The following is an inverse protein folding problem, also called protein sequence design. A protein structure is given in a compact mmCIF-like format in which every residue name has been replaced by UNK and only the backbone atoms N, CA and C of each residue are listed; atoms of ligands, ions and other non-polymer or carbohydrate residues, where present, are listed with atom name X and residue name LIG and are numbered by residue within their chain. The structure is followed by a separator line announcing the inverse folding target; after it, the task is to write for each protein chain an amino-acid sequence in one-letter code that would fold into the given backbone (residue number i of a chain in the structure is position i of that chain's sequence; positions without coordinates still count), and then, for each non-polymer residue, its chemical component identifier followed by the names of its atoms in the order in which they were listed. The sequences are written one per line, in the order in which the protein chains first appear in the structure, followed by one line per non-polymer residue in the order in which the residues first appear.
data_IF_163893534938
#
_entry.id   IF_163893534938
#
_cell.length_a   1.000
_cell.length_b   1.000
_cell.length_c   1.000
_cell.angle_alpha   90.00
_cell.angle_beta   90.00
_cell.angle_gamma   90.00
#
_symmetry.space_group_name_H-M   'P 1'
#
loop_
_entity.id
_entity.type
_entity.pdbx_description
1 polymer ?
#
# COMPACT_ATOMS: atom_id res chain seq x y z
N UNK A 1 13.98 7.22 -5.83
CA UNK A 1 14.24 7.02 -4.76
C UNK A 1 14.31 5.36 -4.73
N UNK A 2 14.74 4.38 -3.63
CA UNK A 2 15.14 3.36 -3.55
C UNK A 2 13.49 2.89 -3.83
N UNK A 3 13.39 1.71 -4.48
CA UNK A 3 11.88 0.85 -4.01
C UNK A 3 12.06 0.31 -2.79
N UNK A 4 10.50 0.52 -1.88
CA UNK A 4 10.98 -0.32 -1.14
C UNK A 4 10.62 -1.68 -1.52
N UNK A 5 10.77 -3.02 -1.80
CA UNK A 5 10.72 -4.37 -2.14
C UNK A 5 9.73 -4.76 -1.19
N UNK A 6 9.05 -5.71 -1.39
CA UNK A 6 8.51 -6.57 -0.71
C UNK A 6 9.87 -7.20 0.84
N UNK A 7 10.86 -7.60 -0.01
CA UNK A 7 11.69 -8.21 1.01
C UNK A 7 11.93 -7.41 2.61
N UNK A 8 11.76 -5.86 1.89
CA UNK A 8 12.46 -4.94 3.82
C UNK A 8 11.17 -4.82 4.39
N UNK A 9 9.99 -5.21 4.28
CA UNK A 9 8.97 -5.67 4.93
C UNK A 9 8.99 -7.05 6.08
N UNK A 10 8.49 -6.41 7.18
CA UNK A 10 8.36 -7.61 7.93
C UNK A 10 7.19 -7.87 9.03
N UNK A 11 6.51 -9.10 8.32
CA UNK A 11 4.87 -9.18 8.90
C UNK A 11 5.39 -8.92 10.71
N UNK A 12 4.40 -8.14 11.36
CA UNK A 12 4.04 -8.22 12.63
C UNK A 12 4.47 -7.02 13.18
N UNK A 13 4.93 -5.85 12.10
CA UNK A 13 5.62 -4.88 12.21
C UNK A 13 4.87 -3.36 12.25
N UNK A 14 4.82 -2.48 12.43
CA UNK A 14 3.94 -1.24 12.71
C UNK A 14 4.44 -0.45 10.95
N UNK A 15 3.70 0.35 10.22
CA UNK A 15 4.30 1.26 9.03
C UNK A 15 2.81 2.65 9.27
N UNK A 16 3.51 3.46 8.37
CA UNK A 16 2.56 4.74 8.60
C UNK A 16 2.59 4.40 6.87
N UNK A 17 1.31 4.75 6.47
CA UNK A 17 0.72 4.69 4.77
C UNK A 17 1.13 6.08 4.42
N UNK A 18 1.35 6.51 3.80
CA UNK A 18 0.95 8.11 3.42
C UNK A 18 0.36 8.40 2.13
N UNK A 19 -0.77 8.85 1.88
CA UNK A 19 -1.45 8.96 0.46
C UNK A 19 -0.82 10.19 -0.16
N UNK A 20 -0.61 10.34 -1.48
CA UNK A 20 -0.48 11.54 -2.18
C UNK A 20 -0.84 11.56 -3.67
N UNK A 21 -1.39 12.68 -3.87
CA UNK A 21 -2.02 12.52 -5.22
C UNK A 21 -1.32 14.32 -4.90
N UNK A 22 -0.99 14.29 -6.58
CA UNK A 22 -0.26 15.60 -6.97
C UNK A 22 0.79 16.19 -6.01
N UNK A 23 1.44 15.44 -5.22
CA UNK A 23 1.96 16.00 -4.31
C UNK A 23 1.41 16.20 -3.30
N UNK A 24 0.23 16.48 -3.01
CA UNK A 24 -0.93 16.98 -1.99
C UNK A 24 -1.22 15.52 -1.07
N UNK A 25 -1.07 15.82 -0.18
CA UNK A 25 -1.09 14.58 1.23
C UNK A 25 -2.54 14.70 1.29
N UNK A 26 -3.28 13.18 0.86
CA UNK A 26 -4.89 12.74 1.01
C UNK A 26 -5.20 12.44 1.97
N UNK A 27 -4.64 11.35 2.48
CA UNK A 27 -4.63 10.47 3.23
C UNK A 27 -3.35 10.13 4.15
N UNK A 28 -3.16 9.94 5.73
CA UNK A 28 -1.93 8.94 6.02
C UNK A 28 -2.47 8.95 7.55
N UNK A 29 -2.06 7.56 7.87
CA UNK A 29 -2.74 6.41 9.02
C UNK A 29 -1.29 5.34 9.60
N UNK A 30 -1.65 4.75 10.44
CA UNK A 30 -1.00 3.79 11.36
C UNK A 30 -1.36 2.07 11.63
N UNK A 31 -0.39 1.73 10.50
CA UNK A 31 -1.13 0.34 10.16
C UNK A 31 -0.03 -0.87 10.34
N UNK A 32 -0.75 -1.94 11.34
CA UNK A 32 0.23 -3.37 10.89
C UNK A 32 0.20 -4.20 9.51
N UNK A 33 1.49 -4.51 9.27
CA UNK A 33 1.29 -5.90 8.40
C UNK A 33 1.29 -6.89 8.99
N UNK A 34 0.09 -6.96 8.39
CA UNK A 34 -0.70 -8.71 8.63
C UNK A 34 -0.43 -10.10 8.19
N UNK A 35 0.03 -9.78 6.83
CA UNK A 35 0.18 -10.23 5.55
C UNK A 35 1.29 -9.81 4.38
N UNK A 36 1.85 -11.04 3.61
CA UNK A 36 2.43 -10.86 2.21
C UNK A 36 1.72 -12.00 1.62
N UNK A 37 0.62 -11.75 0.33
CA UNK A 37 0.48 -12.39 -0.83
C UNK A 37 1.27 -12.55 -1.87
N UNK A 38 1.45 -13.62 -2.83
CA UNK A 38 2.06 -13.81 -3.99
C UNK A 38 0.61 -13.60 -4.82
N UNK A 39 0.95 -12.51 -5.55
CA UNK A 39 -0.21 -12.19 -6.95
C UNK A 39 0.00 -13.27 -8.38
N UNK A 40 -0.39 -13.95 -8.85
CA UNK A 40 -0.96 -14.76 -9.92
C UNK A 40 -0.49 -13.61 -11.44
N UNK A 41 0.57 -13.14 -11.17
CA UNK A 41 0.97 -12.38 -12.21
C UNK A 41 2.28 -12.05 -12.10
N UNK A 42 3.45 -13.14 -12.28
CA UNK A 42 4.60 -12.51 -12.25
C UNK A 42 4.92 -11.29 -11.55
N UNK A 43 5.81 -11.38 -10.58
CA UNK A 43 6.45 -10.75 -9.24
C UNK A 43 6.09 -9.52 -8.53
N UNK A 44 4.79 -8.99 -8.27
CA UNK A 44 4.51 -8.51 -7.11
C UNK A 44 3.69 -9.13 -6.07
N UNK A 45 3.86 -9.00 -4.88
CA UNK A 45 3.28 -9.62 -3.66
C UNK A 45 2.06 -8.28 -3.53
N UNK A 46 1.38 -8.77 -2.96
CA UNK A 46 0.03 -7.97 -2.60
C UNK A 46 0.79 -7.69 -0.36
N UNK A 47 0.85 -6.60 0.03
CA UNK A 47 1.07 -6.52 1.17
C UNK A 47 -0.19 -6.24 1.74
N UNK A 48 -0.69 -6.90 3.43
CA UNK A 48 -2.01 -6.87 3.73
C UNK A 48 -1.80 -6.09 4.80
N UNK A 49 -2.36 -4.75 5.07
CA UNK A 49 -2.35 -3.91 6.20
C UNK A 49 -4.06 -3.49 7.21
N UNK A 50 -3.52 -3.89 8.47
CA UNK A 50 -5.09 -4.09 9.36
C UNK A 50 -4.56 -2.68 9.98
N UNK A 51 -5.59 -1.56 10.60
CA UNK A 51 -5.83 -0.59 11.30
C UNK A 51 -5.03 -0.47 12.88
N UNK A 52 -4.09 -0.43 13.60
CA UNK A 52 -3.96 -0.23 14.91
C UNK A 52 -5.21 -0.46 16.01
N UNK A 53 -5.55 -1.53 15.99
CA UNK A 53 -6.62 -0.75 17.51
C UNK A 53 -7.66 0.08 17.51
N UNK A 54 -8.96 -0.68 16.48
CA UNK A 54 -9.97 -0.57 17.26
C UNK A 54 -11.28 -0.81 15.90
N UNK A 55 -10.78 -1.15 14.59
CA UNK A 55 -12.03 -1.13 13.37
C UNK A 55 -11.70 -2.71 13.13
N UNK A 56 -12.56 -3.33 13.25
CA UNK A 56 -12.84 -4.73 12.39
C UNK A 56 -13.25 -4.61 10.91
N UNK A 57 -12.35 -4.88 10.04
CA UNK A 57 -12.48 -5.43 8.41
C UNK A 57 -12.36 -4.50 7.86
N UNK A 58 -11.53 -3.29 7.96
CA UNK A 58 -10.72 -2.28 6.79
C UNK A 58 -9.10 -3.09 6.54
N UNK A 59 -9.20 -4.49 6.09
CA UNK A 59 -8.00 -4.67 5.32
C UNK A 59 -7.81 -3.66 4.10
N UNK A 60 -6.24 -3.50 3.67
CA UNK A 60 -5.94 -2.61 3.08
C UNK A 60 -4.71 -3.30 2.37
N UNK A 61 -5.20 -4.01 1.09
CA UNK A 61 -3.87 -4.66 0.26
C UNK A 61 -2.96 -3.20 -0.19
N UNK A 62 -1.61 -3.14 -0.19
CA UNK A 62 -1.25 -2.35 -1.21
C UNK A 62 -0.03 -3.28 -1.93
N UNK A 63 -0.22 -3.27 -3.34
CA UNK A 63 0.37 -3.78 -4.26
C UNK A 63 1.23 -2.71 -5.33
N UNK A 64 2.36 -3.08 -5.78
CA UNK A 64 3.15 -2.76 -6.67
C UNK A 64 2.46 -1.98 -8.02
N UNK A 65 2.12 -1.27 -8.48
CA UNK A 65 1.44 -1.00 -9.65
C UNK A 65 3.01 -0.16 -10.82
N UNK A 66 2.82 -0.63 -12.19
CA UNK A 66 3.45 -0.53 -12.88
C UNK A 66 2.40 0.71 -13.51
N UNK A 67 2.45 2.06 -13.37
CA UNK A 67 1.57 3.03 -14.22
C UNK A 67 2.03 3.10 -15.68
N UNK A 68 0.93 3.66 -16.12
CA UNK A 68 1.50 3.76 -18.01
C UNK A 68 2.40 4.70 -17.82
N UNK A 69 2.51 5.57 -17.33
CA UNK A 69 3.44 6.90 -17.06
C UNK A 69 4.16 6.74 -16.15
N UNK A 70 5.71 6.78 -15.72
CA UNK A 70 6.37 6.41 -14.62
C UNK A 70 7.15 5.41 -14.32
N UNK A 71 7.71 5.50 -12.98
CA UNK A 71 8.22 4.16 -12.84
C UNK A 71 7.04 3.26 -11.89
N UNK A 72 7.66 2.05 -11.43
CA UNK A 72 6.78 1.29 -10.40
C UNK A 72 6.15 1.99 -9.13
N UNK A 73 5.40 2.18 -8.75
CA UNK A 73 4.93 2.89 -6.79
C UNK A 73 3.77 2.17 -6.63
N UNK A 74 3.54 2.01 -5.23
CA UNK A 74 2.72 0.96 -3.96
C UNK A 74 1.03 1.81 -4.56
N UNK A 75 0.33 0.75 -4.31
CA UNK A 75 -1.05 1.25 -4.54
C UNK A 75 -2.09 0.46 -3.46
N UNK A 76 -3.22 1.01 -3.20
CA UNK A 76 -4.13 0.39 -2.73
C UNK A 76 -4.64 -0.58 -3.76
N UNK A 77 -5.23 -2.09 -3.47
CA UNK A 77 -5.87 -2.67 -4.26
C UNK A 77 -7.08 -3.56 -3.30
N UNK A 78 -7.96 -3.92 -3.89
CA UNK A 78 -8.87 -4.66 -3.09
C UNK A 78 -9.31 -6.18 -3.62
N UNK A 79 -9.20 -6.91 -3.62
CA UNK A 79 -9.86 -8.48 -3.98
C UNK A 79 -11.34 -8.41 -3.97
N UNK A 80 -12.03 -8.34 -5.40
CA UNK A 80 -12.80 -8.36 -6.42
C UNK A 80 -13.25 -9.50 -6.51
N UNK A 81 -14.61 -10.47 -6.20
CA UNK A 81 -14.89 -11.80 -6.58
C UNK A 81 -13.55 -12.37 -7.48
N UNK A 82 -12.61 -12.82 -6.19
CA UNK A 82 -11.02 -13.35 -6.58
C UNK A 82 -10.38 -12.46 -7.55
N UNK A 83 -10.37 -11.63 -7.74
CA UNK A 83 -9.42 -10.66 -8.56
C UNK A 83 -9.09 -9.18 -7.93
N UNK A 84 -7.81 -9.26 -8.58
CA UNK A 84 -7.16 -8.07 -7.89
C UNK A 84 -7.89 -6.58 -8.41
N UNK A 85 -7.94 -5.88 -7.69
CA UNK A 85 -8.41 -4.05 -8.41
C UNK A 85 -7.90 -3.36 -7.80
N UNK A 86 -6.86 -2.43 -8.78
CA UNK A 86 -6.28 -1.23 -8.43
C UNK A 86 -7.58 -0.17 -7.84
N UNK A 87 -7.29 0.24 -6.43
CA UNK A 87 -8.02 1.38 -6.21
C UNK A 87 -7.04 2.73 -6.69
N UNK A 88 -7.86 3.37 -7.92
CA UNK A 88 -7.65 4.97 -8.70
C UNK A 88 -9.01 5.37 -7.35
N UNK A 89 -8.13 6.49 -6.40
CA UNK A 89 -9.54 7.57 -6.62
C UNK A 89 -10.43 8.08 -6.88
N UNK A 90 -11.39 8.27 -6.98
CA UNK A 90 -12.51 9.26 -8.02
C UNK A 90 -11.96 10.33 -8.21
N UNK A 91 -11.39 10.73 -9.47
CA UNK A 91 -10.94 11.33 -10.27
C UNK A 91 -9.18 11.40 -10.55
N UNK A 92 -8.71 9.60 -10.03
CA UNK A 92 -7.44 9.42 -10.53
C UNK A 92 -7.16 9.18 -12.04
N UNK A 93 -7.94 8.90 -13.00
CA UNK A 93 -7.77 9.16 -14.40
C UNK A 93 -7.55 10.66 -14.64
N UNK A 94 -8.13 11.81 -13.83
CA UNK A 94 -7.89 12.94 -14.26
C UNK A 94 -6.59 13.97 -13.84
N UNK A 95 -6.26 12.61 -12.34
CA UNK A 95 -4.99 13.33 -12.38
C UNK A 95 -3.48 13.26 -12.78
N UNK A 96 -2.38 14.09 -12.87
CA UNK A 96 -1.04 13.37 -13.77
C UNK A 96 -0.31 12.26 -12.69
N UNK A 97 -0.35 11.88 -11.65
CA UNK A 97 -0.24 10.72 -10.97
C UNK A 97 -1.00 10.69 -9.23
N UNK A 98 -0.73 9.58 -8.40
CA UNK A 98 -0.96 9.32 -6.99
C UNK A 98 0.21 8.70 -6.83
N UNK A 99 0.46 8.34 -5.38
CA UNK A 99 1.31 6.92 -5.11
C UNK A 99 0.78 7.03 -3.50
N UNK A 100 1.70 5.60 -2.86
CA UNK A 100 1.11 5.40 -1.36
C UNK A 100 3.03 5.56 -0.93
N UNK A 101 2.83 6.37 -0.22
CA UNK A 101 4.26 5.78 0.84
C UNK A 101 4.22 5.22 1.94
N UNK A 102 5.19 4.37 1.93
CA UNK A 102 5.18 3.32 3.27
C UNK A 102 6.61 3.66 4.52
N UNK A 103 5.95 3.95 5.57
CA UNK A 103 7.40 4.20 6.11
C UNK A 103 7.15 3.43 7.59
N UNK A 104 8.64 2.57 7.81
CA UNK A 104 8.63 1.39 8.69
C UNK A 104 8.64 2.56 10.14
N UNK A 105 7.40 1.84 10.88
CA UNK A 105 7.66 2.38 12.60
C UNK A 105 8.85 1.94 13.66
N UNK A 106 9.72 2.42 14.12
CA UNK A 106 10.74 2.09 15.13
C UNK A 106 9.74 1.33 16.05
N UNK A 107 9.74 0.13 16.74
CA UNK A 107 9.47 -0.17 17.92
C UNK A 107 10.14 0.39 18.99
N UNK A 108 9.25 0.71 19.90
CA UNK A 108 9.45 1.52 20.89
C UNK A 108 10.47 0.30 22.22
N UNK A 109 11.65 0.30 22.36
CA UNK A 109 12.24 -0.81 23.16
C UNK A 109 11.17 -0.13 24.53
N UNK A 110 10.38 -1.03 25.08
CA UNK A 110 10.07 -1.34 26.61
C UNK A 110 10.60 -1.86 27.48
#
# INVERSE_FOLDING_TARGET
MSFIEPKDFVVGEQYKLTEFVENQLVSSGYYYLHSIEPIPKSLNPALGFVKNGLVEKSDVCLVEAHAQFGGPCWRRAFKVDGQWELYWPAGGRTWGWSCVVVEKIPKTEE
#
